data_IF_111597991644
#
_entry.id   IF_111597991644
#
_cell.length_a   1.000
_cell.length_b   1.000
_cell.length_c   1.000
_cell.angle_alpha   90.00
_cell.angle_beta   90.00
_cell.angle_gamma   90.00
#
_symmetry.space_group_name_H-M   'P 1'
#
loop_
_entity.id
_entity.type
_entity.pdbx_description
1 polymer ?
#
# COMPACT_ATOMS: atom_id res chain seq x y z
N UNK A 1 -16.36 -19.26 17.44
CA UNK A 1 -15.64 -18.63 18.39
C UNK A 1 -15.61 -17.39 17.65
N UNK A 2 -16.08 -15.93 17.85
CA UNK A 2 -16.06 -14.81 17.68
C UNK A 2 -15.25 -14.30 17.11
N UNK A 3 -14.12 -13.96 15.93
CA UNK A 3 -12.91 -13.45 15.81
C UNK A 3 -12.97 -12.11 16.32
N UNK A 4 -11.77 -11.27 16.82
CA UNK A 4 -12.03 -10.04 17.17
C UNK A 4 -11.74 -9.40 15.92
N UNK A 5 -12.33 -8.11 15.29
CA UNK A 5 -12.13 -7.47 13.86
C UNK A 5 -10.36 -7.28 13.64
N UNK A 6 -10.04 -7.29 12.30
CA UNK A 6 -8.80 -7.41 11.86
C UNK A 6 -8.14 -5.96 12.12
N UNK A 7 -6.64 -5.94 12.88
CA UNK A 7 -6.88 -4.78 12.78
C UNK A 7 -4.99 -4.41 12.10
N UNK A 8 -5.34 -2.85 11.54
CA UNK A 8 -4.20 -2.86 11.00
C UNK A 8 -3.59 -1.34 11.41
N UNK A 9 -2.18 -1.38 12.47
CA UNK A 9 -1.57 -0.75 12.77
C UNK A 9 -0.53 -0.09 12.06
N UNK A 10 0.16 0.66 11.99
CA UNK A 10 1.02 2.07 11.43
C UNK A 10 1.39 2.41 13.09
N UNK A 11 2.93 2.39 13.17
CA UNK A 11 3.92 2.96 13.90
C UNK A 11 4.66 3.44 13.50
N UNK A 12 5.27 4.55 14.02
CA UNK A 12 6.28 5.22 13.66
C UNK A 12 7.78 4.54 12.74
N UNK A 13 7.81 2.69 13.33
CA UNK A 13 8.84 2.32 12.42
C UNK A 13 8.28 1.77 11.24
N UNK A 14 6.95 1.71 11.16
CA UNK A 14 6.65 1.85 9.64
C UNK A 14 6.07 2.33 8.44
N UNK A 15 6.04 3.92 9.62
CA UNK A 15 6.26 5.37 8.54
C UNK A 15 7.55 5.06 7.91
N UNK A 16 8.86 4.72 8.78
CA UNK A 16 9.85 5.07 8.60
C UNK A 16 10.20 4.01 7.48
N UNK A 17 9.96 2.89 7.70
CA UNK A 17 10.15 1.63 6.58
C UNK A 17 9.24 0.90 5.23
N UNK A 18 8.07 2.35 5.64
CA UNK A 18 7.19 1.92 4.19
C UNK A 18 5.99 0.34 4.61
N UNK A 19 6.21 0.38 5.80
CA UNK A 19 5.20 -0.85 6.01
C UNK A 19 3.86 -0.52 6.80
N UNK A 20 3.12 -1.46 6.67
CA UNK A 20 1.77 -1.48 7.79
C UNK A 20 2.30 -2.76 8.51
N UNK A 21 1.57 -2.68 10.00
CA UNK A 21 1.90 -3.90 10.65
C UNK A 21 0.32 -4.46 11.04
N UNK A 22 0.15 -5.78 10.68
CA UNK A 22 -1.05 -7.20 10.74
C UNK A 22 -0.69 -7.61 11.73
N UNK A 23 -2.18 -7.20 12.77
CA UNK A 23 -2.15 -7.92 14.10
C UNK A 23 -3.33 -8.47 14.62
N UNK A 24 -3.17 -9.90 15.13
CA UNK A 24 -4.21 -10.46 15.64
C UNK A 24 -3.82 -10.57 17.48
N UNK A 25 -5.05 -9.83 17.80
CA UNK A 25 -5.02 -10.10 19.52
C UNK A 25 -5.81 -11.24 19.80
N UNK A 26 -5.41 -12.11 21.09
CA UNK A 26 -6.66 -12.66 21.56
C UNK A 26 -7.07 -11.64 22.48
N UNK A 27 -8.22 -12.83 23.42
CA UNK A 27 -9.20 -11.78 23.79
C UNK A 27 -8.94 -11.25 25.31
N UNK A 28 -7.76 -11.26 26.06
CA UNK A 28 -6.88 -11.12 26.72
C UNK A 28 -5.78 -9.55 26.65
N UNK A 29 -5.95 -9.35 25.13
CA UNK A 29 -5.29 -8.41 24.83
C UNK A 29 -4.20 -8.33 24.28
N UNK A 30 -3.62 -10.22 24.45
CA UNK A 30 -2.30 -10.22 23.95
C UNK A 30 -1.99 -10.67 21.97
N UNK A 31 -0.67 -10.35 22.06
CA UNK A 31 -0.65 -10.33 20.08
C UNK A 31 -0.81 -12.11 20.30
N UNK A 32 -1.74 -12.80 19.35
CA UNK A 32 -1.43 -13.96 18.76
C UNK A 32 -0.53 -14.35 17.90
N UNK A 33 -0.97 -13.18 16.35
CA UNK A 33 -0.02 -13.16 15.48
C UNK A 33 0.39 -11.80 15.01
N UNK A 34 1.76 -12.01 14.48
CA UNK A 34 1.59 -10.42 13.27
C UNK A 34 2.70 -10.46 12.66
N UNK A 35 2.51 -9.90 11.70
CA UNK A 35 3.42 -9.30 10.79
C UNK A 35 3.65 -8.42 9.86
N UNK A 36 4.89 -7.66 9.70
CA UNK A 36 4.51 -6.91 8.50
C UNK A 36 4.24 -7.12 7.08
N UNK A 37 3.96 -5.98 5.82
CA UNK A 37 3.43 -5.64 4.58
C UNK A 37 4.11 -4.55 4.21
N UNK A 38 4.75 -4.30 2.96
CA UNK A 38 5.05 -2.79 2.48
C UNK A 38 3.32 -2.52 1.87
N UNK A 39 2.99 -1.53 2.03
CA UNK A 39 1.28 -0.49 1.80
C UNK A 39 0.94 -1.28 0.31
N UNK A 40 1.74 -1.18 -0.99
CA UNK A 40 1.14 -1.59 -1.61
C UNK A 40 1.52 -3.15 -1.44
N UNK A 41 1.70 -3.90 -0.95
CA UNK A 41 1.38 -5.48 -0.89
C UNK A 41 0.04 -5.53 0.31
N UNK A 42 -0.68 -4.91 0.50
CA UNK A 42 -1.78 -5.14 1.21
C UNK A 42 -2.85 -5.68 1.20
N UNK A 43 -3.25 -5.65 -0.65
CA UNK A 43 -4.47 -5.71 -0.81
C UNK A 43 -4.68 -7.56 -1.15
N UNK A 44 -3.47 -8.11 -1.31
CA UNK A 44 -4.10 -9.68 -1.69
C UNK A 44 -4.42 -10.15 0.31
N UNK A 45 -3.46 -9.42 1.30
CA UNK A 45 -3.51 -9.84 2.68
C UNK A 45 -5.30 -9.19 3.27
N UNK A 46 -5.52 -7.85 2.52
CA UNK A 46 -6.84 -7.62 3.18
C UNK A 46 -7.89 -8.75 2.52
N UNK A 47 -7.61 -9.32 1.21
CA UNK A 47 -8.93 -10.02 0.79
C UNK A 47 -8.64 -11.70 1.23
N UNK A 48 -7.75 -12.10 1.57
CA UNK A 48 -7.18 -13.45 2.07
C UNK A 48 -7.86 -12.76 3.80
N UNK A 49 -7.41 -12.20 4.63
CA UNK A 49 -7.55 -12.20 6.07
C UNK A 49 -8.80 -11.60 6.18
N UNK A 50 -9.01 -10.73 5.43
CA UNK A 50 -10.92 -9.96 5.89
C UNK A 50 -12.21 -10.25 5.26
N UNK A 51 -11.45 -10.14 3.94
CA UNK A 51 -12.84 -10.91 2.78
C UNK A 51 -12.89 -12.59 3.20
N UNK A 52 -11.75 -13.35 2.56
CA UNK A 52 -11.77 -14.41 2.79
C UNK A 52 -11.78 -15.33 4.43
N UNK A 53 -12.07 -14.48 5.65
CA UNK A 53 -12.07 -14.71 6.77
C UNK A 53 -11.06 -15.85 6.86
N UNK A 54 -9.81 -16.07 6.44
CA UNK A 54 -9.01 -16.79 6.54
C UNK A 54 -7.78 -16.90 7.83
N UNK A 55 -7.25 -17.69 8.81
CA UNK A 55 -5.86 -17.37 10.00
C UNK A 55 -4.86 -16.56 9.55
N UNK A 56 -4.85 -15.85 9.94
CA UNK A 56 -3.67 -14.80 10.12
C UNK A 56 -2.15 -15.79 9.96
N UNK A 57 -1.84 -16.99 11.09
CA UNK A 57 -0.57 -17.36 11.13
C UNK A 57 -0.83 -18.16 9.51
N UNK A 58 -2.03 -18.51 8.93
CA UNK A 58 -1.87 -19.44 7.78
C UNK A 58 -1.83 -18.23 6.28
N UNK A 59 -2.70 -16.55 6.74
CA UNK A 59 -1.75 -15.92 5.36
C UNK A 59 -0.77 -15.31 5.48
N UNK A 60 0.21 -15.65 6.98
CA UNK A 60 1.63 -15.86 6.94
C UNK A 60 2.10 -16.78 6.74
N UNK A 61 1.98 -17.76 6.89
CA UNK A 61 2.51 -19.00 6.26
C UNK A 61 2.64 -19.02 4.32
N UNK A 62 1.62 -18.54 4.07
CA UNK A 62 1.67 -19.19 2.56
C UNK A 62 2.18 -17.52 1.77
N UNK A 63 2.53 -16.72 2.87
CA UNK A 63 3.68 -15.49 1.67
C UNK A 63 2.70 -14.47 1.03
N UNK A 64 1.19 -14.44 2.07
CA UNK A 64 0.48 -13.41 1.24
C UNK A 64 1.02 -12.03 1.61
N UNK A 65 0.86 -11.15 0.01
CA UNK A 65 1.70 -10.26 0.05
C UNK A 65 2.85 -10.01 0.14
N UNK A 66 3.67 -11.41 -0.23
CA UNK A 66 5.29 -11.40 -0.61
C UNK A 66 5.57 -11.64 0.68
N UNK A 67 6.76 -12.53 0.48
CA UNK A 67 7.75 -12.85 1.82
C UNK A 67 9.10 -11.82 2.26
N UNK A 68 9.78 -11.64 3.04
CA UNK A 68 10.48 -11.12 3.48
C UNK A 68 11.24 -10.16 2.28
N UNK A 69 11.82 -10.79 0.85
CA UNK A 69 12.48 -10.46 0.37
C UNK A 69 11.28 -9.41 -0.80
N UNK A 70 10.03 -9.00 -0.56
CA UNK A 70 9.09 -8.17 -1.32
C UNK A 70 9.12 -7.04 -0.25
N UNK A 71 8.78 -7.22 1.00
CA UNK A 71 8.62 -6.18 2.16
C UNK A 71 10.21 -6.25 2.60
N UNK A 72 10.92 -5.93 2.25
CA UNK A 72 12.24 -5.39 2.50
C UNK A 72 12.01 -4.48 3.26
N UNK A 73 12.58 -3.16 3.70
CA UNK A 73 12.54 -1.68 4.34
C UNK A 73 12.62 -1.09 3.07
N UNK A 74 11.79 0.42 2.78
CA UNK A 74 11.79 1.31 1.71
C UNK A 74 12.77 2.24 2.33
N UNK A 75 13.60 3.36 1.34
CA UNK A 75 13.89 4.13 1.93
C UNK A 75 12.69 5.41 1.68
N UNK A 76 11.79 5.38 2.89
CA UNK A 76 10.81 6.39 2.58
C UNK A 76 11.36 7.94 2.87
N UNK A 77 12.89 8.43 2.51
CA UNK A 77 13.25 9.91 2.26
C UNK A 77 12.64 10.15 1.26
N UNK A 78 13.16 9.45 0.25
CA UNK A 78 12.92 9.63 -1.12
C UNK A 78 11.57 10.13 -1.67
N UNK A 79 11.82 10.95 -2.83
CA UNK A 79 10.59 10.87 -4.11
C UNK A 79 9.59 9.24 -3.72
N UNK A 80 8.24 9.61 -4.16
CA UNK A 80 7.32 8.24 -4.13
C UNK A 80 7.70 7.69 -5.24
N UNK A 81 7.94 8.00 -6.42
CA UNK A 81 8.24 7.71 -7.83
C UNK A 81 9.65 6.94 -7.20
N UNK A 82 10.72 7.38 -6.88
CA UNK A 82 12.28 6.70 -6.56
C UNK A 82 12.12 5.95 -5.58
N UNK A 83 11.40 6.03 -4.70
CA UNK A 83 11.19 4.13 -3.99
C UNK A 83 10.48 3.28 -4.85
N UNK A 84 9.54 3.52 -5.67
CA UNK A 84 8.88 2.89 -6.54
C UNK A 84 10.06 1.95 -7.61
N UNK A 85 10.56 2.92 -8.12
CA UNK A 85 11.60 2.53 -9.35
C UNK A 85 12.97 1.82 -8.53
N UNK A 86 13.26 2.15 -7.36
CA UNK A 86 14.01 1.85 -6.64
C UNK A 86 13.54 0.22 -6.42
N UNK A 87 12.30 -0.11 -5.70
CA UNK A 87 11.66 -1.59 -5.31
C UNK A 87 11.49 -1.98 -7.10
N UNK A 88 11.37 -1.93 -7.59
CA UNK A 88 11.15 -2.23 -9.22
C UNK A 88 12.40 -2.70 -9.92
N UNK A 89 13.86 -2.25 -9.55
CA UNK A 89 14.90 -2.14 -9.62
C UNK A 89 15.62 -3.33 -8.80
N UNK A 90 14.71 -3.69 -8.03
CA UNK A 90 15.27 -4.51 -6.93
C UNK A 90 14.40 -5.78 -6.86
N UNK A 91 13.36 -5.48 -7.96
CA UNK A 91 12.34 -7.30 -8.27
C UNK A 91 11.60 -7.11 -6.95
N UNK A 92 11.28 -6.48 -6.33
CA UNK A 92 10.89 -6.30 -5.14
C UNK A 92 9.16 -6.32 -5.21
N UNK A 93 8.83 -6.30 -5.94
CA UNK A 93 7.12 -6.43 -6.45
C UNK A 93 6.36 -7.53 -6.50
N UNK A 94 5.22 -7.72 -6.17
CA UNK A 94 4.29 -8.83 -6.66
C UNK A 94 3.45 -8.62 -7.85
N UNK A 95 3.66 -10.09 -8.58
CA UNK A 95 2.80 -10.18 -9.82
C UNK A 95 1.96 -9.26 -9.94
N UNK A 96 1.51 -7.88 -10.85
CA UNK A 96 0.74 -7.11 -11.75
C UNK A 96 0.72 -6.21 -11.13
N UNK A 97 1.87 -5.52 -10.00
CA UNK A 97 2.34 -4.13 -9.73
C UNK A 97 3.22 -3.65 -10.40
N UNK A 98 3.81 -4.42 -11.29
CA UNK A 98 5.39 -3.80 -12.41
C UNK A 98 4.60 -2.59 -13.07
N UNK A 99 4.79 -1.90 -12.34
CA UNK A 99 4.21 -0.05 -13.81
C UNK A 99 5.31 0.49 -13.99
N UNK A 100 5.26 0.89 -15.04
CA UNK A 100 6.45 2.06 -15.50
C UNK A 100 6.64 3.00 -14.31
N UNK A 101 7.56 4.18 -14.56
CA UNK A 101 7.96 5.44 -13.92
C UNK A 101 6.40 6.45 -14.41
N UNK A 102 6.14 6.66 -16.00
CA UNK A 102 4.75 7.69 -16.54
C UNK A 102 3.53 7.43 -15.99
N UNK A 103 3.50 5.38 -15.80
CA UNK A 103 2.38 5.20 -15.56
C UNK A 103 1.94 5.39 -13.81
N UNK A 104 3.04 5.10 -13.40
CA UNK A 104 3.22 5.53 -11.74
C UNK A 104 2.58 6.84 -11.60
N UNK A 105 3.22 7.58 -12.17
CA UNK A 105 2.93 9.59 -11.80
C UNK A 105 1.40 9.52 -12.44
N UNK A 106 1.20 9.25 -13.30
CA UNK A 106 -0.23 9.31 -13.91
C UNK A 106 -1.39 8.53 -13.13
N UNK A 107 -1.37 7.64 -11.87
CA UNK A 107 -2.23 6.53 -11.00
C UNK A 107 -2.14 7.53 -9.93
N UNK A 108 -0.42 8.22 -9.57
CA UNK A 108 -0.50 9.16 -8.76
C UNK A 108 -1.00 10.16 -8.53
N UNK A 109 -1.01 10.92 -10.11
CA UNK A 109 -2.12 12.27 -10.02
C UNK A 109 -3.71 11.77 -10.01
N UNK A 110 -3.78 10.93 -10.42
CA UNK A 110 -4.99 10.67 -10.52
C UNK A 110 -5.69 10.02 -8.95
N UNK A 111 -5.33 9.23 -8.17
CA UNK A 111 -5.51 9.41 -6.92
C UNK A 111 -5.39 10.22 -5.93
N UNK A 112 -3.95 11.17 -5.96
CA UNK A 112 -3.81 12.39 -5.13
C UNK A 112 -3.28 13.91 -6.16
N UNK A 113 -4.11 14.17 -6.28
CA UNK A 113 -3.88 15.45 -7.21
C UNK A 113 -3.39 16.10 -6.72
N UNK A 114 -2.00 17.03 -7.89
CA UNK A 114 -1.10 17.88 -6.73
C UNK A 114 0.21 17.05 -5.81
N UNK A 115 -0.31 15.73 -5.58
CA UNK A 115 0.77 15.76 -5.02
C UNK A 115 2.21 15.80 -5.39
N UNK A 116 2.60 14.88 -6.81
CA UNK A 116 3.45 15.21 -6.82
C UNK A 116 4.55 16.52 -7.01
N UNK A 117 3.57 17.73 -7.24
CA UNK A 117 4.30 19.11 -7.47
C UNK A 117 4.61 19.63 -5.62
N UNK A 118 3.28 19.19 -4.90
CA UNK A 118 3.64 19.01 -3.22
C UNK A 118 4.87 18.62 -3.22
N UNK A 119 5.34 17.34 -3.23
CA UNK A 119 6.57 16.44 -2.69
C UNK A 119 7.88 16.96 -3.67
N UNK A 120 7.45 17.74 -4.84
CA UNK A 120 8.72 18.09 -5.80
C UNK A 120 8.87 19.86 -4.89
N UNK A 121 8.27 20.50 -4.28
CA UNK A 121 8.15 21.51 -3.71
C UNK A 121 9.09 21.36 -1.82
N UNK A 122 8.90 20.16 -1.68
CA UNK A 122 9.30 19.87 0.02
C UNK A 122 7.78 19.96 0.71
N UNK A 123 6.83 19.99 0.06
CA UNK A 123 5.73 20.78 1.08
C UNK A 123 4.89 19.08 1.00
N UNK A 124 4.97 17.96 0.67
CA UNK A 124 4.15 16.92 0.71
C UNK A 124 2.98 16.20 1.96
N UNK A 125 4.19 16.60 3.00
CA UNK A 125 3.69 16.43 5.02
C UNK A 125 2.53 17.03 5.02
N UNK A 126 2.13 18.43 3.95
CA UNK A 126 0.98 19.43 4.17
C UNK A 126 -0.06 18.82 3.46
N UNK A 127 0.54 17.75 2.73
CA UNK A 127 -0.64 17.49 1.14
C UNK A 127 -2.56 17.54 2.14
N UNK A 128 -3.54 17.65 1.50
CA UNK A 128 -4.87 17.33 2.17
C UNK A 128 -5.18 15.74 1.68
N UNK A 129 -5.11 15.49 2.69
CA UNK A 129 -5.85 13.99 2.25
C UNK A 129 -7.73 13.64 2.29
N UNK A 130 -7.96 15.04 2.79
CA UNK A 130 -9.39 14.86 1.54
C UNK A 130 -9.62 15.21 0.43
N UNK A 131 -8.43 15.76 -0.39
CA UNK A 131 -8.37 15.48 -1.73
C UNK A 131 -8.37 14.36 -2.52
N UNK A 132 -7.82 13.18 -1.82
CA UNK A 132 -7.59 11.74 -2.31
C UNK A 132 -9.23 10.98 -2.78
N UNK A 133 -8.72 10.49 -4.01
CA UNK A 133 -9.94 10.24 -4.64
C UNK A 133 -10.35 8.83 -4.41
N UNK A 134 -11.52 8.76 -4.20
CA UNK A 134 -12.02 7.25 -4.56
C UNK A 134 -11.61 6.14 -5.51
N UNK A 135 -11.11 5.24 -5.03
CA UNK A 135 -10.78 4.02 -6.00
C UNK A 135 -11.50 4.10 -7.25
N UNK A 136 -12.82 3.84 -6.93
CA UNK A 136 -13.73 3.65 -8.22
C UNK A 136 -13.61 4.89 -9.26
N UNK A 137 -13.74 6.11 -8.47
CA UNK A 137 -13.44 7.26 -9.57
C UNK A 137 -12.56 7.11 -9.77
N UNK A 138 -11.62 7.04 -9.53
CA UNK A 138 -9.87 6.35 -10.08
C UNK A 138 -10.39 6.02 -11.38
N UNK A 139 -10.46 4.80 -10.86
CA UNK A 139 -11.03 4.07 -12.20
C UNK A 139 -11.84 4.74 -13.23
N UNK A 140 -12.55 5.29 -13.39
CA UNK A 140 -13.75 6.18 -14.24
C UNK A 140 -12.56 7.16 -15.12
N UNK A 141 -11.86 7.83 -14.22
CA UNK A 141 -11.25 9.07 -14.93
C UNK A 141 -10.51 8.39 -15.55
N UNK A 142 -9.50 7.45 -14.77
CA UNK A 142 -8.32 6.85 -16.08
C UNK A 142 -9.34 6.51 -16.98
N UNK A 143 -10.38 5.44 -17.15
CA UNK A 143 -11.02 5.03 -18.18
C UNK A 143 -11.31 6.12 -19.33
N UNK A 144 -11.93 7.24 -18.75
CA UNK A 144 -12.36 8.53 -20.05
C UNK A 144 -11.08 9.74 -20.20
N UNK A 145 -10.11 9.47 -19.92
CA UNK A 145 -8.50 9.45 -20.33
C UNK A 145 -8.44 9.13 -21.43
N UNK A 146 -7.94 7.43 -21.74
CA UNK A 146 -7.97 6.37 -22.46
C UNK A 146 -8.73 6.95 -23.19
N UNK A 147 -10.44 7.04 -23.57
CA UNK A 147 -10.81 7.47 -24.34
C UNK A 147 -11.23 8.96 -24.90
N UNK A 148 -9.96 9.88 -24.75
CA UNK A 148 -9.99 10.86 -25.41
C UNK A 148 -10.77 11.81 -24.68
N UNK A 149 -11.75 11.61 -23.63
CA UNK A 149 -12.49 12.47 -23.15
C UNK A 149 -12.44 13.33 -21.87
N UNK A 150 -11.51 13.27 -21.31
CA UNK A 150 -10.68 14.60 -20.61
C UNK A 150 -9.22 14.29 -20.63
N UNK A 151 -8.44 15.52 -20.39
CA UNK A 151 -6.89 15.48 -20.65
C UNK A 151 -6.55 16.08 -19.30
#
# INVERSE_FOLDING_TARGET
MRRLCPWFLVTADDLDTGHITIVEFKRNGQVRESFRRRACNMWPVYLEYCTGCRDLGQVKWDGVGGGDEKNSDLDMTQPVIDILEGAKARREFLFGFDGARDGWTEDIEIYAPGYLEMEAAGNEADYDHARLIDPQDAYYIRTRIYQGQIS
#
